data_IF_778623526491
#
_entry.id   IF_778623526491
#
_cell.length_a   1.000
_cell.length_b   1.000
_cell.length_c   1.000
_cell.angle_alpha   90.00
_cell.angle_beta   90.00
_cell.angle_gamma   90.00
#
_symmetry.space_group_name_H-M   'P 1'
#
loop_
_entity.id
_entity.type
_entity.pdbx_description
1 polymer ?
#
# COMPACT_ATOMS: atom_id res chain seq x y z
N UNK A 1 -2.72 4.44 20.20
CA UNK A 1 -4.01 3.35 20.02
C UNK A 1 -3.26 1.85 19.57
N UNK A 2 -4.65 1.21 20.13
CA UNK A 2 -3.80 -0.83 20.19
C UNK A 2 -3.80 -0.70 18.54
N UNK A 3 -3.17 -1.78 17.86
CA UNK A 3 -3.51 -2.37 16.59
C UNK A 3 -3.96 -3.65 16.96
N UNK A 4 -4.46 -4.13 16.44
CA UNK A 4 -5.06 -6.00 16.14
C UNK A 4 -5.36 -6.47 14.79
N UNK A 5 -5.00 -7.56 14.60
CA UNK A 5 -5.84 -8.22 13.28
C UNK A 5 -6.23 -9.64 13.25
N UNK A 6 -7.67 -9.58 12.64
CA UNK A 6 -8.09 -11.32 12.64
C UNK A 6 -7.19 -12.16 12.25
N UNK A 7 -7.13 -13.22 12.73
CA UNK A 7 -6.78 -14.14 11.48
C UNK A 7 -7.24 -15.00 10.63
N UNK A 8 -7.20 -14.53 9.39
CA UNK A 8 -7.91 -15.91 8.94
C UNK A 8 -7.06 -16.13 7.47
N UNK A 9 -7.44 -17.44 7.06
CA UNK A 9 -6.37 -17.97 6.22
C UNK A 9 -7.13 -17.58 5.11
N UNK A 10 -6.10 -17.57 3.90
CA UNK A 10 -6.95 -17.32 2.34
C UNK A 10 -8.53 -17.84 2.22
N UNK A 11 -8.21 -19.31 2.34
CA UNK A 11 -9.26 -19.98 2.06
C UNK A 11 -10.57 -19.91 3.31
N UNK A 12 -10.64 -19.64 4.57
CA UNK A 12 -10.63 -19.32 5.23
C UNK A 12 -12.01 -18.00 4.55
N UNK A 13 -11.28 -17.10 4.25
CA UNK A 13 -11.35 -15.63 3.77
C UNK A 13 -12.79 -15.96 2.51
N UNK A 14 -12.04 -16.84 1.58
CA UNK A 14 -12.85 -17.11 0.17
C UNK A 14 -14.39 -17.95 0.88
N UNK A 15 -14.04 -18.78 1.52
CA UNK A 15 -15.55 -19.53 1.96
C UNK A 15 -16.04 -19.34 3.03
N UNK A 16 -16.15 -17.76 3.92
CA UNK A 16 -16.70 -17.10 4.77
C UNK A 16 -18.23 -16.50 3.64
N UNK A 17 -18.81 -16.86 4.87
CA UNK A 17 -20.63 -16.18 4.77
C UNK A 17 -21.04 -15.24 3.90
N UNK A 18 -19.86 -13.97 4.22
CA UNK A 18 -19.88 -12.77 3.59
C UNK A 18 -18.54 -12.63 2.54
N UNK A 19 -18.76 -11.86 1.20
CA UNK A 19 -17.69 -11.63 0.84
C UNK A 19 -16.93 -10.86 1.75
N UNK A 20 -15.31 -11.00 1.52
CA UNK A 20 -14.45 -11.04 2.52
C UNK A 20 -13.66 -9.27 1.90
N UNK A 21 -14.14 -9.29 0.46
CA UNK A 21 -13.45 -8.06 -0.30
C UNK A 21 -14.42 -7.20 -0.51
N UNK A 22 -15.99 -7.28 -0.11
CA UNK A 22 -16.47 -5.87 0.29
C UNK A 22 -16.50 -4.98 1.43
N UNK A 23 -15.73 -4.12 1.03
CA UNK A 23 -15.90 -2.76 1.84
C UNK A 23 -16.53 -2.35 2.76
N UNK A 24 -17.97 -2.51 2.35
CA UNK A 24 -19.32 -2.06 3.19
C UNK A 24 -19.73 -3.38 4.23
N UNK A 25 -18.83 -4.74 4.17
CA UNK A 25 -19.23 -5.69 5.16
C UNK A 25 -18.21 -5.73 6.03
N UNK A 26 -18.01 -6.02 7.46
CA UNK A 26 -17.32 -7.08 8.67
C UNK A 26 -18.06 -7.76 8.71
N UNK A 27 -16.23 -8.37 9.62
CA UNK A 27 -16.18 -9.65 9.84
C UNK A 27 -16.42 -9.79 11.27
N UNK A 28 -16.81 -10.86 11.38
CA UNK A 28 -17.44 -11.43 12.88
C UNK A 28 -16.25 -11.62 13.88
N UNK A 29 -16.35 -10.49 14.73
CA UNK A 29 -15.37 -10.92 16.20
C UNK A 29 -15.35 -12.11 16.92
N UNK A 30 -16.85 -12.58 16.51
CA UNK A 30 -16.65 -14.32 17.44
C UNK A 30 -16.27 -14.88 16.65
N UNK A 31 -16.22 -14.88 14.93
CA UNK A 31 -15.69 -15.99 14.54
C UNK A 31 -14.30 -15.88 14.03
N UNK A 32 -13.96 -14.49 14.29
CA UNK A 32 -12.35 -14.19 14.42
C UNK A 32 -11.58 -13.11 15.38
N UNK A 33 -11.82 -13.59 16.00
CA UNK A 33 -10.91 -12.68 17.54
C UNK A 33 -10.34 -11.46 17.12
N UNK A 34 -9.58 -10.88 17.96
CA UNK A 34 -8.78 -9.93 17.46
C UNK A 34 -7.36 -10.33 18.21
N UNK A 35 -6.78 -9.91 17.13
CA UNK A 35 -5.02 -10.48 17.53
C UNK A 35 -4.19 -9.19 18.00
N UNK A 36 -3.81 -9.25 19.43
CA UNK A 36 -3.10 -8.14 19.59
C UNK A 36 -1.87 -7.86 18.50
N UNK A 37 -1.19 -6.69 18.18
CA UNK A 37 0.50 -6.82 17.45
C UNK A 37 1.09 -5.78 18.30
N UNK A 38 0.12 -4.59 18.31
CA UNK A 38 1.18 -3.51 19.48
C UNK A 38 0.50 -2.03 19.68
N UNK A 39 1.04 -0.94 19.77
CA UNK A 39 0.32 -0.15 20.49
C UNK A 39 1.44 1.06 19.51
N UNK A 40 0.22 2.16 18.91
CA UNK A 40 0.78 3.78 18.24
C UNK A 40 0.71 4.57 19.31
N UNK A 41 1.95 4.98 19.53
CA UNK A 41 1.94 6.16 20.13
C UNK A 41 2.24 7.49 19.59
N UNK A 42 1.46 8.97 19.96
CA UNK A 42 2.02 9.74 18.64
C UNK A 42 2.16 10.69 20.43
N UNK A 43 3.87 11.18 20.21
CA UNK A 43 4.43 11.62 21.43
C UNK A 43 5.16 13.18 21.13
N UNK A 44 5.16 13.46 19.41
CA UNK A 44 5.39 14.75 19.14
C UNK A 44 4.85 15.52 17.72
N UNK A 45 4.82 16.79 18.16
CA UNK A 45 3.99 17.73 17.57
C UNK A 45 5.07 17.91 16.33
N UNK A 46 4.66 18.30 15.19
CA UNK A 46 5.46 18.51 13.76
C UNK A 46 5.70 19.93 14.56
N UNK A 47 7.11 20.38 13.98
CA UNK A 47 8.05 21.61 13.94
C UNK A 47 7.22 22.61 12.89
N UNK A 48 7.15 22.37 11.91
CA UNK A 48 6.79 22.82 10.77
C UNK A 48 5.54 22.49 9.95
N UNK A 49 4.37 22.61 10.28
CA UNK A 49 2.97 22.26 9.62
C UNK A 49 3.05 21.68 8.40
N UNK A 50 3.18 23.15 7.46
CA UNK A 50 3.41 23.03 6.41
C UNK A 50 3.96 22.08 5.52
N UNK A 51 5.35 21.80 5.95
CA UNK A 51 6.57 20.52 5.34
C UNK A 51 6.49 19.18 6.10
N UNK A 52 5.58 19.24 6.98
CA UNK A 52 5.65 17.64 7.84
C UNK A 52 4.03 17.36 7.64
N UNK A 53 2.64 18.54 7.61
CA UNK A 53 1.42 17.75 7.43
C UNK A 53 1.27 18.14 6.06
N UNK A 54 1.13 19.25 5.44
CA UNK A 54 0.50 20.04 4.08
C UNK A 54 1.51 18.63 3.28
N UNK A 55 2.66 18.34 3.19
CA UNK A 55 2.98 17.81 2.03
C UNK A 55 3.45 15.97 2.77
N UNK A 56 2.82 16.06 3.38
CA UNK A 56 2.57 14.40 3.82
C UNK A 56 1.80 13.47 2.70
N UNK A 57 2.24 12.81 2.30
CA UNK A 57 1.94 11.77 0.71
C UNK A 57 1.86 10.17 1.69
N UNK A 58 0.46 9.87 1.77
CA UNK A 58 0.34 8.63 2.24
C UNK A 58 -0.48 7.34 1.03
N UNK A 59 0.45 6.02 0.72
CA UNK A 59 -0.43 5.55 -0.39
C UNK A 59 -0.85 3.77 0.14
N UNK A 60 -1.66 3.43 0.07
CA UNK A 60 -2.15 1.81 0.13
C UNK A 60 -1.11 0.92 -0.79
N UNK A 61 -0.82 1.74 -1.96
CA UNK A 61 0.25 1.02 -2.46
C UNK A 61 1.57 0.80 -2.50
N UNK A 62 2.29 1.63 -0.76
CA UNK A 62 3.57 2.12 -0.58
C UNK A 62 3.38 0.59 0.80
N UNK A 63 3.19 -0.41 0.05
CA UNK A 63 3.65 -1.62 0.98
C UNK A 63 5.01 -2.22 1.04
N UNK A 64 5.07 -3.31 2.21
CA UNK A 64 6.28 -3.83 2.52
C UNK A 64 5.99 -4.98 2.59
N UNK A 65 7.45 -6.16 2.33
CA UNK A 65 7.29 -7.52 2.16
C UNK A 65 6.74 -8.48 3.37
N UNK A 66 5.47 -9.10 2.35
CA UNK A 66 4.70 -9.81 3.54
C UNK A 66 3.44 -9.26 3.37
N UNK A 67 3.09 -8.13 3.26
CA UNK A 67 2.00 -7.50 3.44
C UNK A 67 1.38 -6.77 1.95
N UNK A 68 0.23 -7.52 1.11
CA UNK A 68 0.16 -7.31 0.18
C UNK A 68 -1.43 -7.00 -0.16
N UNK A 69 -1.82 -6.39 -1.35
CA UNK A 69 -3.46 -6.18 -1.17
C UNK A 69 -4.62 -7.60 -1.56
N UNK A 70 -5.34 -7.06 -1.17
CA UNK A 70 -6.48 -8.24 -1.36
C UNK A 70 -7.26 -7.60 -2.61
N UNK A 71 -7.86 -8.71 -3.45
CA UNK A 71 -8.89 -8.25 -4.32
C UNK A 71 -10.07 -7.33 -4.07
N UNK A 72 -10.28 -6.59 -2.87
CA UNK A 72 -11.09 -5.43 -2.90
C UNK A 72 -11.43 -4.42 -3.95
N UNK A 73 -12.28 -4.13 -5.00
CA UNK A 73 -11.86 -3.35 -5.98
C UNK A 73 -11.54 -2.35 -5.31
N UNK A 74 -12.36 -1.48 -4.09
CA UNK A 74 -12.16 -0.01 -4.28
C UNK A 74 -10.56 0.02 -3.44
N UNK A 75 -9.95 -1.33 -2.84
CA UNK A 75 -8.17 -0.87 -2.71
C UNK A 75 -7.68 -0.60 -3.83
N UNK A 76 -8.38 -2.08 -5.05
CA UNK A 76 -7.62 -2.11 -6.31
C UNK A 76 -7.13 -0.52 -6.86
N UNK A 77 -8.33 0.17 -6.90
CA UNK A 77 -8.02 1.13 -7.14
C UNK A 77 -6.94 2.35 -7.14
N UNK A 78 -7.32 2.62 -5.58
CA UNK A 78 -6.41 3.08 -4.62
C UNK A 78 -4.92 2.82 -4.59
N UNK A 79 -4.35 1.59 -5.01
CA UNK A 79 -3.04 1.62 -5.36
C UNK A 79 -2.62 2.39 -6.69
N UNK A 80 -3.24 2.75 -6.99
CA UNK A 80 -2.75 3.69 -8.26
C UNK A 80 -3.16 5.27 -7.85
N UNK A 81 -4.57 5.42 -7.54
CA UNK A 81 -5.11 6.96 -7.72
C UNK A 81 -4.11 7.74 -6.33
N UNK A 82 -3.30 7.24 -5.18
CA UNK A 82 -2.65 7.81 -4.00
C UNK A 82 -1.38 8.49 -4.97
N UNK A 83 -1.18 7.64 -5.59
CA UNK A 83 0.33 7.90 -6.30
C UNK A 83 0.13 9.10 -7.42
N UNK A 84 -0.93 8.94 -8.17
CA UNK A 84 -1.32 9.74 -8.80
C UNK A 84 -1.40 11.36 -8.44
N UNK A 85 -2.05 11.48 -8.02
CA UNK A 85 -2.76 12.50 -7.06
C UNK A 85 -1.27 13.21 -6.01
N UNK A 86 -0.06 12.28 -5.75
CA UNK A 86 1.16 12.29 -4.98
C UNK A 86 1.72 13.79 -5.96
N UNK A 87 2.03 12.69 -7.25
CA UNK A 87 2.65 13.40 -8.18
C UNK A 87 2.02 14.42 -8.81
N UNK A 88 0.98 14.92 -8.73
CA UNK A 88 0.10 16.37 -9.30
C UNK A 88 0.48 17.33 -8.03
N UNK A 89 -0.04 16.78 -7.17
CA UNK A 89 -0.20 18.12 -5.53
C UNK A 89 0.96 18.30 -5.43
N UNK A 90 2.01 17.36 -4.95
CA UNK A 90 3.20 17.48 -4.44
C UNK A 90 4.43 18.11 -5.17
N UNK A 91 4.43 16.80 -6.26
CA UNK A 91 5.29 16.58 -7.51
C UNK A 91 6.06 15.78 -8.05
N UNK A 92 6.79 15.59 -8.89
CA UNK A 92 7.00 14.00 -8.97
C UNK A 92 7.96 12.88 -7.82
N UNK A 93 8.74 14.11 -7.40
CA UNK A 93 10.09 13.93 -6.65
C UNK A 93 9.34 13.57 -5.34
N UNK A 94 7.77 13.81 -5.05
CA UNK A 94 7.37 14.08 -3.09
C UNK A 94 8.47 13.21 -2.35
N UNK A 95 8.36 11.88 -2.70
CA UNK A 95 9.29 10.85 -2.13
C UNK A 95 10.70 11.46 -1.28
N UNK A 96 10.99 12.68 -1.77
CA UNK A 96 12.68 12.90 -1.35
C UNK A 96 12.51 13.56 -0.51
N UNK A 97 11.03 14.42 0.06
CA UNK A 97 10.66 15.49 0.86
C UNK A 97 11.01 14.46 2.37
N UNK A 98 11.78 15.24 3.34
CA UNK A 98 12.51 14.82 4.55
C UNK A 98 10.83 13.79 5.18
N UNK A 99 9.91 13.90 4.97
CA UNK A 99 8.41 13.47 6.03
C UNK A 99 7.95 12.17 4.86
N UNK A 100 8.38 12.31 3.83
CA UNK A 100 7.78 11.08 2.76
C UNK A 100 8.88 10.29 2.66
N UNK A 101 10.06 10.93 2.34
CA UNK A 101 11.56 9.72 2.07
C UNK A 101 11.55 8.61 3.55
N UNK A 102 11.79 7.65 2.72
CA UNK A 102 12.13 6.52 3.41
C UNK A 102 13.57 6.48 4.53
N UNK A 103 13.54 5.90 5.37
CA UNK A 103 14.47 5.95 6.28
C UNK A 103 15.66 4.65 6.07
N UNK A 104 15.03 3.75 5.02
CA UNK A 104 16.59 3.23 4.60
C UNK A 104 16.74 3.20 3.28
N UNK A 105 17.84 2.86 2.86
CA UNK A 105 18.85 3.02 1.55
C UNK A 105 18.28 2.89 0.60
N UNK A 106 17.39 3.93 -0.19
CA UNK A 106 16.36 3.47 -1.48
C UNK A 106 17.63 3.63 -3.00
N UNK A 107 17.41 2.01 -3.50
CA UNK A 107 18.34 2.09 -4.99
C UNK A 107 17.21 1.93 -5.64
N UNK A 108 17.39 2.89 -6.83
CA UNK A 108 16.39 2.61 -7.99
C UNK A 108 17.12 3.54 -9.14
N UNK A 109 16.63 3.25 -10.54
CA UNK A 109 17.02 3.87 -11.79
C UNK A 109 16.14 4.76 -11.97
N UNK A 110 15.13 5.74 -11.60
CA UNK A 110 14.76 6.99 -11.38
C UNK A 110 15.31 7.88 -11.51
N UNK A 111 15.77 8.82 -12.19
CA UNK A 111 16.11 10.24 -12.54
C UNK A 111 15.75 11.40 -12.66
N UNK A 112 15.89 13.06 -13.05
CA UNK A 112 15.57 13.87 -13.34
C UNK A 112 14.35 14.10 -12.77
N UNK A 113 13.53 14.60 -13.18
CA UNK A 113 11.81 15.54 -12.90
C UNK A 113 11.66 16.62 -11.64
N UNK A 114 10.99 17.51 -11.37
CA UNK A 114 10.70 18.99 -10.76
C UNK A 114 11.29 18.96 -9.72
N UNK A 115 12.33 19.33 -9.38
CA UNK A 115 12.57 19.79 -7.59
C UNK A 115 13.58 18.39 -7.22
N UNK A 116 14.62 17.33 -8.32
CA UNK A 116 15.30 16.78 -7.83
C UNK A 116 16.68 17.06 -7.01
N UNK A 117 16.42 16.67 -5.51
CA UNK A 117 17.27 17.51 -4.96
C UNK A 117 18.41 16.20 -4.63
N UNK A 118 18.18 15.03 -4.84
CA UNK A 118 19.05 13.85 -4.13
C UNK A 118 19.84 12.94 -5.36
N UNK A 119 19.14 13.12 -6.47
CA UNK A 119 19.98 12.23 -7.56
C UNK A 119 21.15 12.91 -8.38
N UNK A 120 22.22 12.14 -8.14
CA UNK A 120 23.64 12.45 -8.83
C UNK A 120 24.09 11.31 -10.11
N UNK A 121 23.44 11.77 -11.40
CA UNK A 121 23.36 10.49 -11.93
C UNK A 121 25.32 9.74 -12.18
N UNK A 122 25.28 8.57 -12.17
CA UNK A 122 26.85 7.95 -11.97
C UNK A 122 26.70 6.97 -13.35
N UNK A 123 26.29 7.55 -14.00
CA UNK A 123 26.17 6.73 -16.07
C UNK A 123 25.77 5.93 -16.27
N UNK A 124 25.12 5.21 -15.23
CA UNK A 124 23.88 4.26 -15.50
C UNK A 124 22.78 4.19 -14.82
N UNK A 125 21.73 4.20 -15.69
CA UNK A 125 19.96 4.53 -15.37
C UNK A 125 19.54 3.33 -15.78
N UNK A 126 19.79 1.88 -16.19
CA UNK A 126 18.99 0.85 -16.97
C UNK A 126 19.62 -0.35 -16.14
N UNK A 127 18.69 -1.40 -16.49
CA UNK A 127 18.70 -2.73 -15.64
C UNK A 127 18.15 -3.72 -16.77
N UNK A 128 18.70 -5.14 -16.91
CA UNK A 128 20.09 -5.57 -16.51
C UNK A 128 21.24 -4.60 -17.05
N UNK A 129 22.26 -4.31 -16.50
CA UNK A 129 23.20 -3.93 -16.54
C UNK A 129 24.78 -4.94 -15.99
N UNK A 130 25.93 -4.41 -16.64
CA UNK A 130 27.20 -4.90 -15.79
C UNK A 130 28.09 -4.51 -14.96
N UNK A 131 27.72 -3.22 -14.65
CA UNK A 131 28.50 -2.21 -13.76
C UNK A 131 28.05 -2.29 -12.60
N UNK A 132 27.08 -2.99 -11.78
CA UNK A 132 26.78 -3.43 -10.38
C UNK A 132 26.06 -2.44 -9.90
N UNK A 133 25.00 -1.94 -10.83
CA UNK A 133 23.85 -1.32 -10.50
C UNK A 133 22.91 -2.28 -9.67
N UNK A 134 21.81 -1.05 -8.87
CA UNK A 134 20.95 -2.01 -8.18
C UNK A 134 19.94 -2.99 -8.81
N UNK A 135 20.08 -4.56 -8.27
CA UNK A 135 19.59 -5.51 -8.95
C UNK A 135 18.19 -5.69 -8.35
N UNK A 136 16.84 -6.23 -8.93
CA UNK A 136 15.30 -7.05 -8.40
C UNK A 136 16.13 -7.97 -6.86
N UNK A 137 15.50 -7.88 -6.49
CA UNK A 137 14.98 -8.70 -5.11
C UNK A 137 13.69 -9.39 -5.27
N UNK A 138 13.98 -10.60 -4.77
CA UNK A 138 12.40 -11.90 -4.81
C UNK A 138 11.88 -11.58 -3.16
N UNK A 139 12.97 -11.01 -2.14
CA UNK A 139 12.35 -11.04 -1.06
C UNK A 139 10.71 -10.18 -0.90
N UNK A 140 10.48 -9.39 -1.88
CA UNK A 140 9.24 -8.86 -2.57
C UNK A 140 8.49 -9.16 -3.22
N UNK A 141 8.57 -10.92 -3.85
CA UNK A 141 7.86 -11.35 -5.05
C UNK A 141 6.62 -11.70 -4.26
N UNK A 142 5.55 -11.02 -4.61
CA UNK A 142 4.07 -11.39 -4.71
C UNK A 142 3.54 -12.94 -4.48
N UNK A 143 2.58 -13.17 -3.75
CA UNK A 143 1.92 -14.54 -3.54
C UNK A 143 0.96 -14.88 -4.91
N UNK A 144 1.35 -16.06 -5.31
CA UNK A 144 0.88 -16.80 -6.42
C UNK A 144 -0.49 -17.19 -6.03
N UNK A 145 -1.75 -16.90 -6.79
CA UNK A 145 -2.82 -17.35 -6.26
C UNK A 145 -3.93 -17.68 -7.35
N UNK A 146 -4.20 -18.08 -7.36
CA UNK A 146 -5.21 -18.76 -8.43
C UNK A 146 -6.83 -17.64 -8.88
N UNK A 147 -7.01 -17.44 -9.96
CA UNK A 147 -7.58 -16.88 -10.92
C UNK A 147 -8.73 -17.67 -11.84
N UNK A 148 -10.13 -17.52 -11.58
CA UNK A 148 -11.56 -18.17 -12.09
C UNK A 148 -12.50 -17.10 -12.66
N UNK A 149 -13.00 -17.88 -13.99
CA UNK A 149 -14.12 -17.08 -13.98
C UNK A 149 -13.85 -15.85 -15.85
N UNK A 150 -14.47 -14.72 -15.90
CA UNK A 150 -14.39 -14.06 -17.35
C UNK A 150 -13.87 -12.76 -16.80
N UNK A 151 -13.68 -12.36 -17.91
CA UNK A 151 -12.85 -10.61 -17.59
C UNK A 151 -14.08 -9.71 -18.24
N UNK A 152 -14.27 -8.70 -17.23
CA UNK A 152 -15.55 -8.08 -17.63
C UNK A 152 -16.12 -7.37 -16.49
N UNK A 153 -17.37 -6.56 -16.12
CA UNK A 153 -17.83 -5.74 -14.94
C UNK A 153 -18.49 -7.08 -14.53
N UNK A 154 -18.16 -7.03 -13.59
CA UNK A 154 -19.38 -7.82 -11.94
C UNK A 154 -19.39 -6.92 -11.27
N UNK A 155 -21.29 -6.63 -10.81
CA UNK A 155 -22.06 -6.14 -9.40
C UNK A 155 -21.41 -6.84 -8.52
N UNK A 156 -21.67 -6.30 -7.28
CA UNK A 156 -21.38 -6.75 -5.73
C UNK A 156 -22.13 -7.45 -5.78
N UNK A 157 -22.56 -8.24 -4.49
CA UNK A 157 -23.38 -8.93 -3.51
C UNK A 157 -24.74 -7.95 -3.10
N UNK A 158 -25.98 -8.21 -3.56
CA UNK A 158 -27.01 -7.17 -3.17
C UNK A 158 -27.47 -7.45 -1.78
N UNK A 159 -26.77 -8.15 -0.72
CA UNK A 159 -27.09 -7.98 0.55
C UNK A 159 -27.01 -7.10 1.46
N UNK A 160 -27.33 -5.92 1.25
CA UNK A 160 -27.03 -3.93 1.96
C UNK A 160 -27.87 -4.26 3.39
N UNK A 161 -28.18 -4.95 3.91
CA UNK A 161 -29.12 -5.06 5.12
C UNK A 161 -28.77 -5.28 6.57
N UNK A 162 -28.41 -6.84 6.21
CA UNK A 162 -28.16 -7.59 6.64
C UNK A 162 -26.46 -7.29 8.51
N UNK A 163 -26.04 -6.20 7.93
CA UNK A 163 -24.92 -6.09 8.82
C UNK A 163 -25.48 -4.39 9.61
N UNK A 164 -26.32 -3.84 8.92
CA UNK A 164 -27.17 -2.74 9.50
C UNK A 164 -27.66 -2.37 10.52
N UNK A 165 -28.58 -3.92 10.83
CA UNK A 165 -29.54 -3.81 11.77
C UNK A 165 -29.44 -5.04 12.66
#
# INVERSE_FOLDING_TARGET
MDFFYPIDTIEEGINYKTDIFDVTKTISKKDYPLVEVGKLVLNKNPSNYFSEVGQAAFSPGSLVPKIEPSPDKLLQSRLFSYGDEHRYRVGTNYSQLFVNAAINKVNNYQQDGNMNTKSVFKGINYEPNSLGGPVQNNIGKTTEYDISGKIGSFEYDTNYYSQVI
#
